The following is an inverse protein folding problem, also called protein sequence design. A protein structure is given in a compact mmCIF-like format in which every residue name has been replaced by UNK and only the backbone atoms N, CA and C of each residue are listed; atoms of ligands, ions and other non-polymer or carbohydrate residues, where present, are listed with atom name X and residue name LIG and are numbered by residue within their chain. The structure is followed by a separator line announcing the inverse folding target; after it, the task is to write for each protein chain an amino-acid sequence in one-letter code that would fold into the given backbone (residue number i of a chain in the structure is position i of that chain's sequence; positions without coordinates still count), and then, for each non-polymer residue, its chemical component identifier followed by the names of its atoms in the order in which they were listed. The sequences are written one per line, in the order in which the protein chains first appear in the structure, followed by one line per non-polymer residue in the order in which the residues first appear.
data_IF_416228078203
#
_entry.id   IF_416228078203
#
_cell.length_a   1.000
_cell.length_b   1.000
_cell.length_c   1.000
_cell.angle_alpha   90.00
_cell.angle_beta   90.00
_cell.angle_gamma   90.00
#
_symmetry.space_group_name_H-M   'P 1'
#
loop_
_entity.id
_entity.type
_entity.pdbx_description
1 polymer ?
#
# COMPACT_ATOMS: atom_id res chain seq x y z
N UNK A 1 25.67 -0.31 12.88
CA UNK A 1 25.51 1.11 13.27
C UNK A 1 24.77 1.58 12.23
N UNK A 2 23.79 2.12 12.33
CA UNK A 2 23.12 3.24 11.77
C UNK A 2 23.41 4.43 12.33
N UNK A 3 24.56 5.33 12.15
CA UNK A 3 25.40 6.59 12.57
C UNK A 3 24.16 7.34 13.18
N UNK A 4 24.11 7.88 14.45
CA UNK A 4 23.03 8.61 14.98
C UNK A 4 23.15 9.90 14.57
N UNK A 5 23.76 10.58 13.74
CA UNK A 5 24.31 11.71 13.19
C UNK A 5 22.84 12.18 12.19
N UNK A 6 22.23 11.03 11.84
CA UNK A 6 21.23 10.79 10.23
C UNK A 6 19.71 11.05 10.89
N UNK A 7 19.88 10.81 12.61
CA UNK A 7 18.70 11.14 12.94
C UNK A 7 18.73 11.58 13.98
N UNK A 8 19.39 12.83 14.26
CA UNK A 8 19.64 13.51 15.13
C UNK A 8 19.33 15.35 15.20
N UNK A 9 19.68 15.35 13.79
CA UNK A 9 19.43 16.49 12.99
C UNK A 9 17.71 16.88 13.52
N UNK A 10 17.67 17.96 14.06
CA UNK A 10 16.05 18.63 14.51
C UNK A 10 15.73 18.76 12.83
N UNK A 11 15.83 19.03 12.25
CA UNK A 11 15.78 19.33 10.51
C UNK A 11 15.11 17.92 9.72
N UNK A 12 15.18 17.08 10.06
CA UNK A 12 14.85 15.70 9.60
C UNK A 12 14.01 15.18 10.22
N UNK A 13 13.74 15.40 12.19
CA UNK A 13 12.76 14.48 12.16
C UNK A 13 11.08 15.53 12.31
N UNK A 14 11.17 17.14 12.35
CA UNK A 14 10.37 17.74 12.25
C UNK A 14 10.08 18.74 10.85
N UNK A 15 10.52 17.70 10.00
CA UNK A 15 10.24 18.42 8.17
C UNK A 15 9.82 17.22 7.41
N UNK A 16 9.68 15.85 7.93
CA UNK A 16 9.99 14.88 7.10
C UNK A 16 8.87 14.12 7.39
N UNK A 17 8.68 12.98 6.10
CA UNK A 17 7.68 11.71 6.85
C UNK A 17 8.72 10.69 7.52
N UNK A 18 8.64 10.18 8.97
CA UNK A 18 9.19 8.74 9.49
C UNK A 18 7.59 7.88 9.39
N UNK A 19 8.27 6.52 9.11
CA UNK A 19 7.46 5.49 8.66
C UNK A 19 8.60 4.69 10.10
N UNK A 20 7.81 4.13 11.20
CA UNK A 20 7.95 2.81 11.70
C UNK A 20 7.56 1.63 11.55
N UNK A 21 8.36 0.71 10.88
CA UNK A 21 8.10 -0.66 10.72
C UNK A 21 8.22 -1.66 12.47
N UNK A 22 6.83 -1.26 12.97
CA UNK A 22 7.14 -2.42 14.11
C UNK A 22 6.36 -4.03 14.38
N UNK A 23 7.27 -4.72 15.09
CA UNK A 23 6.30 -6.12 15.06
C UNK A 23 5.84 -6.02 16.64
N UNK A 24 4.68 -6.54 16.74
CA UNK A 24 3.86 -6.61 18.08
C UNK A 24 4.44 -8.02 19.01
N UNK A 25 5.22 -8.20 19.82
CA UNK A 25 5.38 -8.85 20.38
C UNK A 25 4.83 -9.37 22.01
N UNK A 26 5.02 -10.89 22.56
CA UNK A 26 4.47 -10.57 23.80
C UNK A 26 5.08 -9.93 24.85
N UNK A 27 6.51 -9.28 24.65
CA UNK A 27 7.76 -8.10 25.19
C UNK A 27 7.61 -6.97 24.89
N UNK A 28 5.84 -6.66 24.51
CA UNK A 28 5.96 -5.33 24.07
C UNK A 28 6.35 -4.83 22.42
N UNK A 29 6.23 -4.08 21.72
CA UNK A 29 6.54 -3.60 20.73
C UNK A 29 7.91 -3.79 20.19
N UNK A 30 8.61 -3.98 19.22
CA UNK A 30 9.88 -4.32 18.43
C UNK A 30 10.12 -3.83 17.65
N UNK A 31 11.02 -2.73 16.90
CA UNK A 31 11.56 -1.93 15.83
C UNK A 31 11.88 -2.94 14.97
N UNK A 32 11.01 -3.11 13.40
CA UNK A 32 11.98 -3.58 12.35
C UNK A 32 12.88 -2.96 11.65
N UNK A 33 12.25 -1.81 11.11
CA UNK A 33 13.01 -0.58 10.35
C UNK A 33 12.33 0.36 10.43
N UNK A 34 13.20 1.42 10.16
CA UNK A 34 12.65 2.81 9.95
C UNK A 34 13.08 3.58 8.58
N UNK A 35 12.11 3.96 8.32
CA UNK A 35 12.14 4.75 6.86
C UNK A 35 12.17 6.34 6.88
N UNK A 36 12.79 7.36 6.04
CA UNK A 36 12.20 8.24 6.19
C UNK A 36 11.48 8.82 4.95
N UNK A 37 10.50 8.17 4.83
CA UNK A 37 9.55 8.23 3.46
C UNK A 37 8.43 7.93 4.03
N UNK A 38 7.46 7.67 3.13
CA UNK A 38 6.30 6.22 3.42
C UNK A 38 6.23 5.20 3.11
N UNK A 39 6.25 4.01 3.72
CA UNK A 39 6.31 2.89 3.14
C UNK A 39 5.90 2.32 1.89
N UNK A 40 6.36 1.40 1.73
CA UNK A 40 5.92 0.49 0.50
C UNK A 40 5.78 -1.50 0.89
N UNK A 41 4.68 -2.03 1.14
CA UNK A 41 3.36 -1.09 -0.03
C UNK A 41 2.82 -0.22 1.07
N UNK A 42 2.82 0.19 2.19
CA UNK A 42 1.78 0.43 2.98
C UNK A 42 1.41 2.20 2.76
N UNK A 43 2.00 2.53 1.74
CA UNK A 43 1.58 3.77 1.11
C UNK A 43 0.36 3.74 0.07
N UNK A 44 0.37 2.71 -0.44
CA UNK A 44 -0.91 2.23 -1.11
C UNK A 44 -2.00 1.83 -0.97
N UNK A 45 -1.79 2.02 0.53
CA UNK A 45 -3.39 1.43 1.27
C UNK A 45 -3.54 3.00 2.65
N UNK A 46 -2.40 3.81 3.19
CA UNK A 46 -2.83 4.90 3.81
C UNK A 46 -3.08 5.47 3.24
N UNK A 47 -2.60 6.58 2.39
CA UNK A 47 -2.82 7.72 1.39
C UNK A 47 -4.45 7.38 0.28
N UNK A 48 -4.59 6.82 0.45
CA UNK A 48 -6.05 6.29 -0.46
C UNK A 48 -7.01 6.46 0.60
N UNK A 49 -6.95 6.50 2.22
CA UNK A 49 -7.86 6.86 3.02
C UNK A 49 -7.31 7.79 3.50
N UNK A 50 -6.62 8.76 3.03
CA UNK A 50 -6.65 10.38 3.73
C UNK A 50 -7.38 11.03 3.09
N UNK A 51 -8.30 11.66 4.08
CA UNK A 51 -9.21 12.67 4.07
C UNK A 51 -8.14 14.14 3.85
N UNK A 52 -8.17 14.66 2.85
CA UNK A 52 -7.40 15.78 2.66
C UNK A 52 -6.19 15.94 1.70
N UNK A 53 -5.88 17.23 1.80
CA UNK A 53 -4.33 17.93 0.48
C UNK A 53 -3.47 17.34 0.85
N UNK A 54 -2.54 16.70 0.32
CA UNK A 54 -1.23 16.22 0.52
C UNK A 54 -0.39 17.24 0.48
N UNK A 55 -0.47 17.95 -0.16
CA UNK A 55 0.44 19.35 -1.05
C UNK A 55 0.16 20.40 0.11
N UNK A 56 -0.84 20.58 0.84
CA UNK A 56 -1.25 21.17 1.91
C UNK A 56 -0.43 20.54 3.14
N UNK A 57 -0.36 19.82 3.55
CA UNK A 57 -0.07 19.04 4.71
C UNK A 57 1.73 18.83 4.21
N UNK A 58 2.43 18.58 3.29
CA UNK A 58 3.69 19.05 2.84
C UNK A 58 3.86 20.02 3.28
N UNK A 59 3.01 21.61 2.69
CA UNK A 59 3.52 22.89 2.97
C UNK A 59 3.34 23.36 4.22
N UNK A 60 2.46 22.55 4.78
CA UNK A 60 2.42 23.06 6.57
C UNK A 60 3.50 22.46 7.06
N UNK A 61 3.87 21.30 6.97
CA UNK A 61 5.24 20.44 7.65
C UNK A 61 6.55 21.73 7.31
N UNK A 62 6.61 22.40 5.97
CA UNK A 62 7.92 22.68 5.50
C UNK A 62 7.69 24.59 6.20
N UNK A 63 6.72 24.86 6.50
CA UNK A 63 6.12 26.23 7.27
C UNK A 63 6.24 26.42 8.97
N UNK A 64 6.04 24.80 9.74
CA UNK A 64 5.92 24.11 10.57
C UNK A 64 4.80 24.43 11.45
N UNK A 65 4.03 24.77 10.60
CA UNK A 65 2.02 25.06 11.05
C UNK A 65 1.40 23.53 10.87
N UNK A 66 1.82 22.27 10.71
CA UNK A 66 1.18 20.92 10.89
C UNK A 66 0.25 20.96 11.62
N UNK A 67 0.29 21.87 12.74
CA UNK A 67 -0.63 21.85 14.02
C UNK A 67 -2.23 22.35 13.69
N UNK A 68 -2.30 22.94 12.70
CA UNK A 68 -2.82 24.33 12.23
C UNK A 68 -3.68 23.27 10.93
N UNK A 69 -3.32 22.06 10.48
CA UNK A 69 -3.78 21.55 9.00
C UNK A 69 -5.10 20.43 10.06
N UNK A 70 -5.92 20.39 9.28
CA UNK A 70 -7.20 19.32 9.74
C UNK A 70 -6.70 18.04 8.54
N UNK A 71 -6.14 17.04 9.40
CA UNK A 71 -6.30 15.91 8.83
C UNK A 71 -7.20 14.70 9.23
N UNK A 72 -8.13 14.12 8.32
CA UNK A 72 -9.00 13.16 8.57
C UNK A 72 -8.76 12.09 7.72
N UNK A 73 -9.55 10.60 8.22
CA UNK A 73 -9.33 9.84 7.61
C UNK A 73 -10.57 8.95 7.13
N UNK A 74 -10.45 8.45 5.82
CA UNK A 74 -11.95 7.69 5.39
C UNK A 74 -12.16 6.52 6.26
N UNK A 75 -13.51 6.27 6.88
CA UNK A 75 -13.84 5.54 7.41
C UNK A 75 -14.20 3.83 6.37
N UNK A 76 -13.46 2.50 7.14
CA UNK A 76 -13.64 1.71 6.25
C UNK A 76 -12.26 1.29 6.49
N UNK A 77 -11.82 0.28 5.39
CA UNK A 77 -10.76 -0.49 4.94
C UNK A 77 -10.03 -0.29 3.31
N UNK A 78 -8.99 -0.84 3.61
CA UNK A 78 -7.93 -0.54 2.49
C UNK A 78 -7.16 -1.56 2.67
N UNK A 79 -6.66 -2.56 1.16
CA UNK A 79 -6.17 -3.62 1.38
C UNK A 79 -5.56 -3.39 0.14
N UNK A 80 -4.18 -3.64 0.12
CA UNK A 80 -2.90 -3.99 -0.99
C UNK A 80 -2.63 -5.24 -1.45
N UNK A 81 -2.56 -5.76 -2.49
CA UNK A 81 -2.32 -7.16 -2.52
C UNK A 81 -0.74 -6.38 -3.84
N UNK A 82 0.21 -6.94 -3.53
CA UNK A 82 1.63 -6.86 -4.48
C UNK A 82 1.52 -8.51 -5.10
N UNK A 83 1.85 -7.73 -6.71
CA UNK A 83 1.87 -9.07 -7.62
C UNK A 83 3.12 -8.66 -7.77
N UNK A 84 4.13 -10.13 -8.01
CA UNK A 84 5.36 -10.32 -8.09
C UNK A 84 6.01 -10.78 -9.50
N UNK A 85 7.29 -10.67 -9.94
CA UNK A 85 7.66 -11.51 -11.01
C UNK A 85 7.95 -13.01 -10.37
N UNK A 86 7.61 -14.32 -11.16
CA UNK A 86 7.86 -15.48 -11.25
C UNK A 86 9.40 -15.59 -10.62
N UNK A 87 9.81 -16.43 -9.25
CA UNK A 87 11.60 -16.08 -8.80
C UNK A 87 11.92 -15.27 -7.79
N UNK A 88 10.88 -14.02 -7.53
CA UNK A 88 11.01 -12.41 -6.90
C UNK A 88 11.38 -13.00 -5.61
N UNK A 89 12.29 -13.41 -4.31
CA UNK A 89 12.82 -12.05 -4.75
C UNK A 89 14.80 -12.77 -4.99
N UNK A 90 14.66 -13.78 -5.16
CA UNK A 90 15.86 -14.11 -5.59
C UNK A 90 16.20 -14.03 -6.96
N UNK A 91 15.94 -14.44 -8.17
CA UNK A 91 15.96 -14.22 -9.84
C UNK A 91 14.80 -14.13 -10.02
N UNK A 92 14.55 -13.28 -10.79
CA UNK A 92 13.70 -12.94 -11.96
C UNK A 92 13.26 -12.38 -13.58
N UNK A 93 12.52 -12.74 -14.25
CA UNK A 93 12.61 -12.53 -16.00
C UNK A 93 12.52 -10.63 -15.76
N UNK A 94 12.40 -9.86 -16.87
CA UNK A 94 11.79 -8.86 -16.73
C UNK A 94 11.34 -8.84 -18.41
N UNK A 95 10.28 -7.98 -19.19
CA UNK A 95 9.84 -7.94 -20.21
C UNK A 95 8.65 -8.98 -20.50
N UNK A 96 8.47 -9.28 -19.28
CA UNK A 96 7.28 -10.54 -19.76
C UNK A 96 5.66 -8.96 -20.16
N UNK A 97 4.90 -9.53 -21.19
CA UNK A 97 3.57 -8.93 -21.18
C UNK A 97 2.82 -8.80 -20.43
N UNK A 98 1.94 -8.04 -20.15
CA UNK A 98 0.80 -7.89 -18.98
C UNK A 98 -0.80 -7.68 -19.66
N UNK A 99 -1.39 -8.59 -19.31
CA UNK A 99 -3.08 -8.40 -19.86
C UNK A 99 -3.88 -8.22 -18.81
N UNK A 100 -4.78 -7.55 -19.02
CA UNK A 100 -5.98 -7.66 -18.28
C UNK A 100 -6.39 -6.42 -17.50
N UNK A 101 -5.50 -5.17 -17.55
CA UNK A 101 -5.68 -3.64 -17.76
C UNK A 101 -6.16 -3.19 -18.63
N UNK A 102 -6.78 -1.82 -18.53
CA UNK A 102 -7.04 -0.72 -19.46
C UNK A 102 -5.58 -0.21 -20.17
N UNK A 103 -5.87 1.00 -21.03
CA UNK A 103 -4.65 1.68 -21.75
C UNK A 103 -4.30 2.72 -20.80
N UNK A 104 -4.71 2.67 -19.77
CA UNK A 104 -3.79 3.64 -18.38
C UNK A 104 -3.36 2.75 -17.35
N UNK A 105 -3.37 0.93 -17.87
CA UNK A 105 -2.69 0.50 -17.21
C UNK A 105 -3.36 0.31 -15.59
N UNK A 106 -4.93 0.40 -15.63
CA UNK A 106 -5.99 0.35 -14.41
C UNK A 106 -6.91 -0.56 -14.92
N UNK A 107 -7.96 -1.09 -13.55
CA UNK A 107 -8.41 -2.26 -13.24
C UNK A 107 -9.83 -1.94 -13.00
N UNK A 108 -11.10 -1.84 -13.58
CA UNK A 108 -12.00 -1.32 -13.24
C UNK A 108 -12.77 -1.79 -11.56
N UNK A 109 -12.81 -0.78 -10.87
CA UNK A 109 -12.60 -0.75 -9.18
C UNK A 109 -11.97 -1.49 -8.44
N UNK A 110 -10.66 -1.01 -9.27
CA UNK A 110 -9.47 -1.20 -8.30
C UNK A 110 -8.32 -0.03 -8.54
N UNK A 111 -7.42 0.61 -7.74
CA UNK A 111 -6.37 1.13 -7.91
C UNK A 111 -5.27 0.14 -7.82
N UNK A 112 -4.61 0.24 -9.03
CA UNK A 112 -3.29 -0.35 -9.56
C UNK A 112 -1.78 0.64 -9.61
N UNK A 113 -1.45 0.05 -8.76
CA UNK A 113 -0.05 0.97 -8.34
C UNK A 113 1.01 0.33 -9.23
N UNK A 114 1.63 0.92 -10.00
CA UNK A 114 2.93 0.47 -11.27
C UNK A 114 4.19 0.86 -10.00
N UNK A 115 4.69 -0.74 -9.84
CA UNK A 115 6.02 -0.26 -9.57
C UNK A 115 7.21 -0.97 -10.49
N UNK A 116 7.09 -2.06 -10.93
CA UNK A 116 8.21 -3.17 -11.54
C UNK A 116 7.61 -3.09 -13.08
N UNK A 117 7.13 -1.91 -13.91
CA UNK A 117 6.58 -2.07 -15.05
C UNK A 117 6.93 -1.12 -16.66
N UNK A 118 7.07 -1.88 -17.48
CA UNK A 118 7.62 -0.61 -18.64
C UNK A 118 6.33 -0.42 -19.23
N UNK A 119 5.87 0.32 -19.89
CA UNK A 119 4.77 0.92 -20.84
C UNK A 119 5.56 1.15 -21.82
N UNK A 120 5.81 0.54 -23.11
CA UNK A 120 5.83 0.57 -24.38
C UNK A 120 5.30 -0.07 -25.53
N UNK A 121 4.92 0.57 -26.80
CA UNK A 121 4.34 0.71 -27.74
C UNK A 121 2.54 0.07 -27.42
N UNK A 122 1.92 0.43 -26.70
CA UNK A 122 0.89 0.23 -26.28
C UNK A 122 0.46 -0.77 -25.36
N UNK A 123 1.75 -1.19 -24.47
CA UNK A 123 1.69 -2.32 -23.80
C UNK A 123 2.39 -2.28 -22.59
N UNK A 124 1.78 -3.11 -21.79
CA UNK A 124 2.59 -3.20 -20.14
C UNK A 124 3.32 -4.44 -20.30
N UNK A 125 4.80 -4.11 -19.48
CA UNK A 125 5.30 -5.23 -19.47
C UNK A 125 5.93 -5.46 -17.73
N UNK A 126 6.35 -6.36 -17.29
CA UNK A 126 7.00 -6.40 -16.07
C UNK A 126 8.79 -5.95 -16.21
N UNK A 127 9.12 -5.10 -15.09
CA UNK A 127 10.61 -4.23 -15.20
C UNK A 127 11.14 -4.89 -14.21
N UNK A 128 10.12 -5.00 -12.37
CA UNK A 128 11.01 -5.18 -11.83
C UNK A 128 10.17 -6.87 -11.03
N UNK A 129 10.82 -6.79 -9.73
CA UNK A 129 10.49 -7.88 -8.77
C UNK A 129 9.05 -7.86 -8.30
N UNK A 130 8.80 -6.67 -7.39
CA UNK A 130 7.17 -6.37 -7.39
C UNK A 130 6.56 -5.22 -8.62
N UNK A 131 5.82 -5.48 -8.79
CA UNK A 131 5.46 -5.32 -10.15
C UNK A 131 4.29 -4.83 -10.09
N UNK A 132 3.52 -4.92 -9.51
CA UNK A 132 1.93 -3.80 -9.04
C UNK A 132 1.61 -4.14 -7.62
N UNK A 133 0.88 -2.91 -7.51
CA UNK A 133 0.10 -3.07 -5.64
C UNK A 133 -0.99 -3.29 -6.22
N UNK A 134 -2.02 -3.90 -5.95
CA UNK A 134 -3.22 -3.91 -6.33
C UNK A 134 -4.32 -3.62 -5.20
N UNK A 135 -5.08 -2.41 -4.95
CA UNK A 135 -5.02 -1.89 -4.25
C UNK A 135 -6.96 -1.19 -4.14
N UNK A 136 -7.69 -1.75 -3.34
CA UNK A 136 -9.02 -1.66 -3.23
C UNK A 136 -9.33 -1.18 -1.67
N UNK A 137 -10.76 -0.20 -1.84
CA UNK A 137 -11.47 -0.14 -0.36
C UNK A 137 -12.65 -0.78 -0.35
N UNK A 138 -13.31 -1.08 0.77
CA UNK A 138 -14.50 -1.39 1.57
C UNK A 138 -14.82 -0.73 2.61
N UNK A 139 -15.99 -0.63 2.99
CA UNK A 139 -16.72 -0.64 4.64
C UNK A 139 -15.94 -1.79 6.02
N UNK A 140 -15.93 -3.04 5.49
CA UNK A 140 -15.20 -4.12 5.87
C UNK A 140 -13.93 -4.54 5.32
N UNK A 141 -13.39 -5.00 6.11
CA UNK A 141 -12.13 -5.72 5.82
C UNK A 141 -12.20 -6.73 4.51
N UNK A 142 -13.28 -7.71 4.97
CA UNK A 142 -13.89 -9.14 4.09
C UNK A 142 -13.40 -8.29 2.80
N UNK A 143 -14.75 -7.05 2.74
CA UNK A 143 -14.75 -6.57 1.11
C UNK A 143 -13.70 -5.84 0.36
N UNK A 144 -13.01 -5.77 1.30
CA UNK A 144 -11.93 -4.84 0.79
C UNK A 144 -10.69 -5.76 -0.17
N UNK A 145 -10.88 -7.38 0.67
CA UNK A 145 -10.21 -8.00 0.42
C UNK A 145 -10.29 -9.24 -0.68
N UNK A 146 -11.96 -9.19 -0.95
CA UNK A 146 -12.40 -9.72 -1.94
C UNK A 146 -12.25 -8.92 -3.21
N UNK A 147 -12.42 -7.73 -3.37
CA UNK A 147 -12.12 -6.43 -4.48
C UNK A 147 -10.70 -6.63 -4.74
N UNK A 148 -9.42 -6.77 -3.73
CA UNK A 148 -8.39 -6.56 -4.26
C UNK A 148 -8.18 -7.91 -5.11
N UNK A 149 -8.45 -9.10 -4.51
CA UNK A 149 -8.12 -9.94 -5.46
C UNK A 149 -9.16 -10.74 -6.45
N UNK A 150 -10.36 -9.79 -6.36
CA UNK A 150 -11.16 -10.19 -7.74
C UNK A 150 -10.83 -9.52 -8.66
N UNK A 151 -9.64 -7.71 -8.21
CA UNK A 151 -8.91 -7.59 -9.40
C UNK A 151 -7.66 -8.07 -9.58
N UNK A 152 -7.01 -8.32 -8.79
CA UNK A 152 -5.68 -9.51 -9.26
C UNK A 152 -5.94 -10.81 -9.64
N UNK A 153 -6.75 -11.41 -9.84
CA UNK A 153 -7.55 -12.12 -10.94
C UNK A 153 -7.72 -11.74 -12.14
N UNK A 154 -7.58 -10.71 -12.91
CA UNK A 154 -8.18 -9.84 -13.98
C UNK A 154 -6.88 -9.77 -14.82
N UNK A 155 -5.60 -9.60 -13.93
CA UNK A 155 -4.32 -9.05 -14.35
C UNK A 155 -3.55 -10.35 -14.53
N UNK A 156 -2.97 -10.69 -15.69
CA UNK A 156 -2.08 -11.46 -16.07
C UNK A 156 -0.60 -11.22 -16.47
N UNK A 157 0.44 -12.50 -16.49
CA UNK A 157 1.22 -12.07 -17.04
C UNK A 157 2.30 -13.73 -16.61
N UNK A 158 2.98 -14.09 -17.56
CA UNK A 158 3.63 -15.08 -17.23
C UNK A 158 4.66 -15.85 -15.92
N UNK A 159 4.42 -16.25 -15.18
CA UNK A 159 4.89 -16.61 -13.79
C UNK A 159 4.40 -15.70 -12.76
N UNK A 160 3.35 -14.85 -12.91
CA UNK A 160 2.73 -14.26 -11.50
C UNK A 160 2.62 -14.77 -10.35
N UNK A 161 3.25 -13.87 -9.35
CA UNK A 161 3.25 -14.23 -8.11
C UNK A 161 2.52 -13.57 -6.95
N UNK A 162 1.77 -13.44 -5.79
CA UNK A 162 1.02 -13.08 -4.97
C UNK A 162 0.82 -13.25 -3.59
N UNK A 163 0.71 -13.12 -2.71
CA UNK A 163 0.34 -13.28 -1.67
C UNK A 163 -1.04 -13.63 -1.33
N UNK A 164 -1.66 -14.72 -1.31
CA UNK A 164 -3.25 -15.27 -1.18
C UNK A 164 -3.77 -15.72 0.38
N UNK A 165 -2.82 -14.96 1.63
CA UNK A 165 -3.14 -15.08 2.74
C UNK A 165 -3.13 -13.54 3.53
N UNK A 166 -2.89 -12.41 2.48
CA UNK A 166 -2.95 -11.21 2.94
C UNK A 166 -4.61 -10.55 3.94
N UNK A 167 -4.39 -10.28 4.89
CA UNK A 167 -5.38 -9.77 5.71
C UNK A 167 -6.06 -10.92 6.48
N UNK A 168 -5.47 -12.19 6.36
CA UNK A 168 -6.47 -13.31 6.86
C UNK A 168 -5.62 -13.45 8.94
N UNK A 169 -4.65 -12.49 9.14
CA UNK A 169 -3.99 -12.68 10.66
C UNK A 169 -5.32 -11.24 10.97
N UNK A 170 -5.81 -10.11 10.50
CA UNK A 170 -6.57 -9.54 10.91
C UNK A 170 -8.52 -9.92 11.06
N UNK A 171 -8.80 -10.55 9.65
CA UNK A 171 -9.94 -11.16 10.11
C UNK A 171 -10.34 -12.01 11.56
N UNK A 172 -8.97 -12.63 11.70
CA UNK A 172 -8.90 -13.34 13.09
C UNK A 172 -9.10 -13.16 14.20
N UNK A 173 -7.97 -11.85 14.96
CA UNK A 173 -8.65 -10.39 15.30
C UNK A 173 -9.66 -9.80 15.54
N UNK A 174 -10.12 -9.09 14.55
CA UNK A 174 -11.83 -8.17 14.55
C UNK A 174 -12.74 -9.30 15.55
N UNK A 175 -13.33 -8.14 16.36
CA UNK A 175 -14.00 -9.20 17.13
C UNK A 175 -15.74 -9.54 16.31
N UNK A 176 -16.07 -10.52 16.28
CA UNK A 176 -17.38 -11.23 15.09
C UNK A 176 -18.48 -10.26 14.88
N UNK A 177 -18.88 -9.11 15.91
CA UNK A 177 -19.70 -8.09 15.40
C UNK A 177 -19.03 -7.18 14.55
N UNK A 178 -17.99 -6.93 14.31
CA UNK A 178 -17.55 -6.32 13.38
C UNK A 178 -17.49 -6.40 11.88
N UNK A 179 -17.41 -7.81 11.46
CA UNK A 179 -17.81 -8.83 10.29
C UNK A 179 -19.14 -8.44 10.19
N UNK A 180 -20.47 -8.07 10.64
CA UNK A 180 -21.40 -8.26 9.73
C UNK A 180 -22.39 -6.66 10.18
N UNK A 181 -21.21 -5.54 9.92
CA UNK A 181 -21.38 -3.92 9.90
C UNK A 181 -22.47 -4.06 8.73
N UNK A 182 -23.30 -4.65 7.47
CA UNK A 182 -23.80 -4.04 6.76
C UNK A 182 -24.24 -2.39 7.11
N UNK A 183 -23.89 -1.74 6.36
CA UNK A 183 -23.71 -0.13 6.40
C UNK A 183 -24.68 0.00 5.84
N UNK A 184 -26.10 0.69 6.44
CA UNK A 184 -27.38 0.94 5.64
C UNK A 184 -26.82 2.33 5.29
N UNK A 185 -26.71 2.52 4.19
CA UNK A 185 -26.46 3.91 3.05
C UNK A 185 -28.22 4.15 3.46
N UNK A 186 -27.77 5.37 4.49
CA UNK A 186 -28.85 6.97 4.20
C UNK A 186 -28.35 7.32 2.98
#
# INVERSE_FOLDING_TARGET
EIGSGLVGSEMCIRDSCLYFGLMLTPNGPKVIEYNCRFGDPETQVVLPMLEGDLCEIFEAIYEHRLADVKIGWKSGYCTCVVMASGGYPVKYKKGIEMFGMDDKGQVDGAFIYHAGTKYENGKFYTNGGRVLGVTCNAYTLQGALDKSYEAVSKIKFEGEHFRKDIGQKALKALPKDSLDLEYKQD
#
